data_IF_110320693972
#
_entry.id   IF_110320693972
#
_cell.length_a   1.000
_cell.length_b   1.000
_cell.length_c   1.000
_cell.angle_alpha   90.00
_cell.angle_beta   90.00
_cell.angle_gamma   90.00
#
_symmetry.space_group_name_H-M   'P 1'
#
loop_
_entity.id
_entity.type
_entity.pdbx_description
1 polymer ?
#
# COMPACT_ATOMS: atom_id res chain seq x y z
N UNK A 1 26.98 -53.39 9.59
CA UNK A 1 27.45 -52.06 9.83
C UNK A 1 27.10 -51.28 9.53
N UNK A 2 25.67 -50.63 9.68
CA UNK A 2 25.51 -49.44 8.95
C UNK A 2 25.94 -48.33 9.94
N UNK A 3 26.87 -47.46 9.24
CA UNK A 3 27.06 -46.19 9.18
C UNK A 3 25.64 -45.07 9.23
N UNK A 4 25.77 -45.12 10.57
CA UNK A 4 24.43 -43.66 10.62
C UNK A 4 25.43 -42.19 10.19
N UNK A 5 25.15 -41.85 9.04
CA UNK A 5 25.82 -40.38 8.90
C UNK A 5 24.79 -39.18 9.71
N UNK A 6 25.15 -38.78 10.71
CA UNK A 6 24.43 -38.02 11.15
C UNK A 6 24.39 -36.52 10.86
N UNK A 7 23.74 -36.09 9.53
CA UNK A 7 24.03 -34.49 8.72
C UNK A 7 23.91 -33.61 9.97
N UNK A 8 24.95 -32.74 10.02
CA UNK A 8 25.38 -31.92 10.71
C UNK A 8 24.32 -30.38 10.30
N UNK A 9 22.79 -30.27 10.98
CA UNK A 9 22.44 -29.14 10.85
C UNK A 9 23.17 -27.74 10.63
N UNK A 10 23.35 -27.22 9.38
CA UNK A 10 24.07 -26.00 8.92
C UNK A 10 22.89 -24.78 10.33
N UNK A 11 23.08 -24.46 10.95
CA UNK A 11 23.05 -23.08 11.72
C UNK A 11 23.14 -22.32 10.84
N UNK A 12 21.89 -21.70 10.63
CA UNK A 12 21.83 -20.24 10.07
C UNK A 12 22.61 -18.93 10.72
N UNK A 13 23.20 -18.33 9.82
CA UNK A 13 23.96 -17.27 10.39
C UNK A 13 23.01 -16.58 11.83
N UNK A 14 23.49 -16.22 12.77
CA UNK A 14 22.65 -15.84 13.88
C UNK A 14 22.12 -14.51 13.74
N UNK A 15 21.45 -14.27 13.75
CA UNK A 15 20.73 -12.65 13.61
C UNK A 15 21.41 -11.71 14.38
N UNK A 16 21.91 -10.86 14.19
CA UNK A 16 23.01 -9.49 14.75
C UNK A 16 21.66 -9.14 15.10
N UNK A 17 22.00 -9.28 16.33
CA UNK A 17 20.92 -8.28 17.42
C UNK A 17 21.02 -6.88 16.94
N UNK A 18 19.99 -5.46 17.00
CA UNK A 18 20.03 -4.65 17.16
C UNK A 18 20.64 -3.65 18.43
N UNK A 19 22.23 -3.58 18.86
CA UNK A 19 22.74 -2.68 19.44
C UNK A 19 21.95 -1.53 19.53
N UNK A 20 21.71 -1.09 20.71
CA UNK A 20 21.08 0.81 20.21
C UNK A 20 21.65 1.00 21.43
N UNK A 21 22.69 1.78 21.40
CA UNK A 21 23.49 2.46 22.82
C UNK A 21 22.56 3.31 23.50
N UNK A 22 22.21 3.27 24.66
CA UNK A 22 21.46 4.33 25.84
C UNK A 22 21.23 5.73 25.39
N UNK A 23 22.45 6.45 24.75
CA UNK A 23 22.79 7.69 24.90
C UNK A 23 22.10 8.15 23.19
N UNK A 24 21.74 6.83 22.64
CA UNK A 24 20.88 6.95 21.34
C UNK A 24 19.55 7.42 21.07
N UNK A 25 19.14 7.10 22.54
CA UNK A 25 17.59 6.73 22.58
C UNK A 25 17.03 8.13 22.76
N UNK A 26 16.07 8.67 21.35
CA UNK A 26 15.68 9.90 21.17
C UNK A 26 14.75 10.52 22.43
N UNK A 27 14.47 11.26 23.10
CA UNK A 27 13.82 12.08 23.71
C UNK A 27 12.68 11.78 23.51
N UNK A 28 11.82 11.69 24.66
CA UNK A 28 10.26 11.24 24.86
C UNK A 28 10.05 12.68 24.39
N UNK A 29 8.73 12.69 23.98
CA UNK A 29 8.26 13.67 23.40
C UNK A 29 7.15 13.95 24.65
N UNK A 30 7.08 15.36 25.36
CA UNK A 30 6.81 16.12 26.62
C UNK A 30 5.87 17.41 26.01
N UNK A 31 5.47 17.44 25.19
CA UNK A 31 4.33 18.70 24.93
C UNK A 31 3.18 18.47 25.61
N UNK A 32 2.21 19.29 26.20
CA UNK A 32 1.29 19.05 27.17
C UNK A 32 0.08 18.59 26.64
N UNK A 33 -0.27 18.62 26.01
CA UNK A 33 -1.99 17.95 24.98
C UNK A 33 -1.38 16.45 25.07
N UNK A 34 0.18 16.06 24.91
CA UNK A 34 0.02 14.13 24.66
C UNK A 34 -0.19 13.66 25.86
N UNK A 35 -1.34 12.92 26.09
CA UNK A 35 -2.19 12.04 26.51
C UNK A 35 -0.89 10.54 26.69
N UNK A 36 -0.79 9.91 27.39
CA UNK A 36 0.16 8.81 28.10
C UNK A 36 -0.51 7.94 28.28
N UNK A 37 -1.82 7.28 28.66
CA UNK A 37 -1.67 6.22 29.29
C UNK A 37 -1.65 5.01 29.44
N UNK A 38 -1.22 4.55 30.65
CA UNK A 38 -0.51 3.23 31.00
C UNK A 38 -0.45 2.32 30.13
N UNK A 39 0.04 1.07 29.68
CA UNK A 39 0.40 0.27 28.56
C UNK A 39 0.17 -1.08 29.53
N UNK A 40 -0.37 -1.63 29.06
CA UNK A 40 -0.24 -2.96 30.17
C UNK A 40 1.08 -3.46 29.92
N UNK A 41 1.46 -3.86 30.75
CA UNK A 41 2.89 -4.47 31.23
C UNK A 41 3.59 -6.22 30.36
N UNK A 42 2.61 -6.66 29.57
CA UNK A 42 2.39 -7.56 28.12
C UNK A 42 1.09 -7.43 27.74
N UNK A 43 1.03 -7.11 26.21
CA UNK A 43 0.13 -7.46 25.09
C UNK A 43 0.74 -8.65 24.19
N UNK A 44 0.08 -9.78 23.50
CA UNK A 44 0.39 -10.20 22.81
C UNK A 44 -0.40 -10.11 21.49
N UNK A 45 0.06 -10.69 20.41
CA UNK A 45 -0.61 -10.38 18.47
C UNK A 45 -1.78 -11.65 18.97
N UNK A 46 -1.70 -12.35 19.96
CA UNK A 46 -3.65 -12.49 20.05
C UNK A 46 -4.96 -11.92 20.46
N UNK A 47 -4.22 -10.59 21.08
CA UNK A 47 -5.03 -9.37 21.04
C UNK A 47 -5.13 -8.52 20.08
N UNK A 48 -4.72 -8.00 18.67
CA UNK A 48 -4.35 -7.05 18.10
C UNK A 48 -5.87 -7.31 17.13
N UNK A 49 -6.51 -8.28 16.92
CA UNK A 49 -7.94 -8.31 16.58
C UNK A 49 -9.33 -7.47 17.46
N UNK A 50 -8.80 -6.79 18.58
CA UNK A 50 -9.45 -5.85 18.88
C UNK A 50 -9.15 -4.61 18.84
N UNK A 51 -8.32 -3.92 17.79
CA UNK A 51 -7.56 -2.48 17.41
C UNK A 51 -8.61 -2.48 16.65
N UNK A 52 -9.14 -1.53 16.99
CA UNK A 52 -10.26 -0.39 16.22
C UNK A 52 -10.01 0.96 15.96
N UNK A 53 -9.41 1.08 14.56
CA UNK A 53 -9.00 2.54 14.13
C UNK A 53 -10.45 3.39 14.04
N UNK A 54 -10.96 3.11 14.45
CA UNK A 54 -12.57 4.16 13.93
C UNK A 54 -12.60 4.62 15.49
N UNK A 55 -12.58 3.84 16.58
CA UNK A 55 -12.66 4.13 17.62
C UNK A 55 -11.85 5.10 18.13
N UNK A 56 -10.44 5.16 17.48
CA UNK A 56 -9.46 5.78 17.85
C UNK A 56 -9.67 7.33 17.55
N UNK A 57 -10.15 7.53 16.35
CA UNK A 57 -10.28 8.42 15.41
C UNK A 57 -11.69 9.06 16.17
N UNK A 58 -12.84 8.34 16.55
CA UNK A 58 -13.97 8.55 17.52
C UNK A 58 -13.60 9.49 18.72
N UNK A 59 -11.92 9.09 19.66
CA UNK A 59 -11.60 9.43 20.81
C UNK A 59 -11.20 11.29 20.05
N UNK A 60 -10.83 11.40 19.07
CA UNK A 60 -10.63 13.02 18.99
C UNK A 60 -8.86 13.22 18.92
N UNK A 61 -8.74 13.94 18.15
CA UNK A 61 -7.29 14.58 17.62
C UNK A 61 -6.40 14.69 18.68
N UNK A 62 -6.79 14.73 20.24
CA UNK A 62 -5.64 14.53 20.83
C UNK A 62 -4.91 13.07 20.88
N UNK A 63 -5.86 12.31 20.71
CA UNK A 63 -5.49 10.84 21.35
C UNK A 63 -5.11 10.46 20.18
N UNK A 64 -5.34 10.58 18.84
CA UNK A 64 -4.61 10.73 17.47
C UNK A 64 -2.95 11.18 17.62
N UNK A 65 -3.15 12.68 17.78
CA UNK A 65 -1.44 12.87 18.07
C UNK A 65 -0.70 12.09 18.97
N UNK A 66 -1.46 11.71 20.16
CA UNK A 66 -0.45 10.80 21.36
C UNK A 66 0.12 9.83 20.86
N UNK A 67 -1.20 9.08 19.82
CA UNK A 67 -0.60 7.73 19.50
C UNK A 67 0.17 8.41 18.39
N UNK A 68 0.25 9.33 17.23
CA UNK A 68 1.74 9.89 16.51
C UNK A 68 2.66 10.13 17.42
N UNK A 69 2.63 10.37 18.78
CA UNK A 69 4.05 11.16 19.30
C UNK A 69 4.77 9.65 19.93
N UNK A 70 3.90 8.47 20.20
CA UNK A 70 4.30 7.24 20.54
C UNK A 70 4.89 6.60 18.86
N UNK A 71 4.16 6.53 18.14
CA UNK A 71 5.08 6.42 16.84
C UNK A 71 6.04 6.96 16.29
N UNK A 72 6.53 8.41 16.48
CA UNK A 72 7.54 8.76 16.43
C UNK A 72 8.49 8.32 17.36
N UNK A 73 8.25 8.21 18.78
CA UNK A 73 9.30 7.34 19.62
C UNK A 73 10.40 6.67 18.92
N UNK A 74 9.21 5.47 18.92
CA UNK A 74 9.26 3.90 18.22
C UNK A 74 10.10 4.35 16.86
N UNK A 75 9.87 5.11 15.96
CA UNK A 75 10.24 5.10 14.62
C UNK A 75 11.43 5.50 14.46
N UNK A 76 11.91 6.40 15.98
CA UNK A 76 13.80 6.79 15.64
C UNK A 76 14.20 5.75 16.30
N UNK A 77 13.91 4.88 16.69
CA UNK A 77 14.64 3.50 16.85
C UNK A 77 14.42 2.50 16.33
N UNK A 78 13.74 2.60 15.06
CA UNK A 78 14.14 1.50 13.69
C UNK A 78 15.34 1.75 13.67
N UNK A 79 15.95 0.53 12.87
CA UNK A 79 16.96 0.21 12.08
C UNK A 79 17.18 0.99 10.56
N UNK A 80 15.76 1.15 10.03
CA UNK A 80 15.21 1.34 8.98
C UNK A 80 15.92 3.23 8.78
N UNK A 81 16.67 3.67 8.11
CA UNK A 81 17.15 5.20 7.71
C UNK A 81 15.72 5.82 7.57
N UNK A 82 14.67 5.71 6.82
CA UNK A 82 14.13 6.19 5.89
C UNK A 82 12.43 6.49 7.04
N UNK A 83 12.18 5.25 8.24
CA UNK A 83 11.10 5.17 8.91
C UNK A 83 12.11 6.52 9.89
N UNK A 84 13.36 6.49 10.53
CA UNK A 84 13.85 7.26 11.36
C UNK A 84 13.44 8.90 10.44
N UNK A 85 13.77 9.01 9.07
CA UNK A 85 13.63 10.25 8.46
C UNK A 85 11.99 10.75 8.70
N UNK A 86 10.90 9.81 8.34
CA UNK A 86 9.34 10.03 8.66
C UNK A 86 9.28 10.25 10.01
N UNK A 87 10.16 9.23 10.67
CA UNK A 87 9.71 9.99 12.26
C UNK A 87 9.86 11.46 12.66
N UNK A 88 11.24 11.80 12.21
CA UNK A 88 11.61 12.80 12.46
C UNK A 88 10.60 14.24 11.50
N UNK A 89 10.13 13.63 10.51
CA UNK A 89 9.70 14.74 9.87
C UNK A 89 7.52 14.78 10.45
N UNK A 90 7.19 13.58 11.16
CA UNK A 90 6.52 13.23 11.55
C UNK A 90 6.42 14.26 13.52
N UNK A 91 7.56 14.62 13.98
CA UNK A 91 8.38 14.93 15.23
C UNK A 91 8.01 16.38 14.75
N UNK A 92 8.52 17.15 14.23
CA UNK A 92 8.58 18.28 13.65
C UNK A 92 7.59 19.03 13.44
N UNK A 93 6.59 18.29 12.65
CA UNK A 93 4.65 18.68 12.33
C UNK A 93 4.35 18.65 13.75
N UNK A 94 4.52 17.91 14.72
CA UNK A 94 3.27 17.97 16.25
C UNK A 94 4.04 19.18 17.12
N UNK A 95 5.26 19.41 17.00
CA UNK A 95 5.99 20.33 18.23
C UNK A 95 6.21 21.62 17.48
N UNK A 96 6.56 21.94 15.91
CA UNK A 96 6.82 23.64 16.08
C UNK A 96 6.04 23.95 14.86
N UNK A 97 5.26 23.52 14.41
CA UNK A 97 4.26 23.25 13.31
C UNK A 97 2.90 23.14 13.23
N UNK A 98 2.08 23.45 14.30
CA UNK A 98 0.87 23.26 14.77
C UNK A 98 0.26 24.71 14.39
N UNK A 99 0.20 24.79 13.07
CA UNK A 99 -0.90 25.56 11.98
C UNK A 99 0.16 26.20 10.71
N UNK A 100 1.75 25.54 10.77
CA UNK A 100 1.94 26.03 9.25
C UNK A 100 2.23 25.45 8.17
N UNK A 101 1.92 23.90 8.54
CA UNK A 101 1.24 23.49 7.33
C UNK A 101 -0.25 22.33 7.57
N UNK A 102 -1.15 22.72 6.84
CA UNK A 102 -1.98 22.63 6.99
C UNK A 102 -2.70 21.49 6.92
N UNK A 103 -2.12 20.63 6.96
CA UNK A 103 -2.23 18.81 6.79
C UNK A 103 -1.03 17.99 6.87
N UNK A 104 -0.64 16.74 7.48
CA UNK A 104 0.66 15.98 8.09
C UNK A 104 0.71 15.49 6.19
N UNK A 105 -0.78 15.16 6.13
CA UNK A 105 -0.14 14.64 4.50
C UNK A 105 0.81 15.11 3.70
N UNK A 106 0.81 16.53 3.51
CA UNK A 106 1.25 17.53 2.76
C UNK A 106 2.89 17.70 3.54
N UNK A 107 3.20 17.43 4.24
CA UNK A 107 4.07 17.77 5.31
C UNK A 107 5.34 16.60 5.03
N UNK A 108 4.09 14.85 5.19
CA UNK A 108 4.70 13.89 4.33
C UNK A 108 5.19 13.50 3.56
N UNK A 109 5.14 14.80 2.43
CA UNK A 109 4.97 14.62 0.58
C UNK A 109 4.07 13.40 0.39
N UNK A 110 3.02 13.38 0.80
CA UNK A 110 1.95 12.37 0.21
C UNK A 110 0.68 12.79 -0.50
N UNK A 111 1.02 14.03 -0.38
CA UNK A 111 0.30 14.87 -0.92
C UNK A 111 1.04 16.37 -1.73
N UNK A 112 1.30 16.20 -3.27
CA UNK A 112 2.56 17.39 -3.83
C UNK A 112 1.77 18.51 -3.72
N UNK A 113 2.58 19.41 -3.13
CA UNK A 113 1.84 20.86 -3.53
C UNK A 113 2.06 21.22 -4.88
N UNK A 114 3.46 20.82 -5.83
CA UNK A 114 3.29 20.91 -6.85
C UNK A 114 2.63 20.81 -8.40
N UNK A 115 1.44 20.47 -7.91
CA UNK A 115 0.40 19.89 -8.84
C UNK A 115 0.86 18.24 -9.39
N UNK A 116 1.55 17.71 -8.45
CA UNK A 116 1.68 15.82 -9.06
C UNK A 116 0.77 15.22 -8.53
N UNK A 117 0.22 14.41 -8.65
CA UNK A 117 -0.63 13.52 -8.32
C UNK A 117 -0.26 13.02 -7.12
N UNK A 118 -1.29 13.12 -5.60
CA UNK A 118 -1.70 12.41 -5.07
C UNK A 118 -1.18 10.89 -4.48
N UNK A 119 -0.05 10.21 -3.43
CA UNK A 119 0.45 9.03 -3.88
C UNK A 119 -1.18 8.48 -3.70
N UNK A 120 -2.35 8.46 -2.92
CA UNK A 120 -3.19 7.71 -3.09
C UNK A 120 -3.74 7.47 -4.31
N UNK A 121 -3.74 8.78 -5.11
CA UNK A 121 -4.33 8.76 -6.68
C UNK A 121 -3.19 7.31 -7.62
N UNK A 122 -1.67 7.89 -7.97
CA UNK A 122 -1.22 6.80 -8.31
C UNK A 122 -1.20 5.39 -7.52
N UNK A 123 -1.73 4.84 -6.30
CA UNK A 123 -2.15 3.67 -5.54
C UNK A 123 -3.46 3.49 -6.67
N UNK A 124 -4.43 4.03 -6.75
CA UNK A 124 -5.24 3.77 -7.37
C UNK A 124 -5.26 3.84 -9.35
N UNK A 125 -4.03 4.35 -10.11
CA UNK A 125 -3.83 3.83 -11.09
C UNK A 125 -3.05 2.70 -11.22
N UNK A 126 -2.42 1.86 -9.93
CA UNK A 126 -1.29 1.38 -9.87
C UNK A 126 -2.60 -0.09 -9.98
N UNK A 127 -3.25 0.07 -9.15
CA UNK A 127 -4.49 -0.88 -8.65
C UNK A 127 -5.56 -1.64 -9.97
N UNK A 128 -6.09 -0.33 -10.66
CA UNK A 128 -6.36 -0.16 -11.88
C UNK A 128 -5.50 -1.17 -12.66
N UNK A 129 -4.15 -0.29 -13.00
CA UNK A 129 -3.56 -0.96 -13.83
C UNK A 129 -3.44 -2.77 -13.97
N UNK A 130 -3.21 -3.13 -12.40
CA UNK A 130 -3.02 -4.43 -11.99
C UNK A 130 -4.23 -5.69 -12.56
N UNK A 131 -5.60 -4.66 -11.62
CA UNK A 131 -7.04 -5.85 -12.49
C UNK A 131 -7.07 -5.72 -13.91
N UNK A 132 -7.07 -4.75 -15.19
CA UNK A 132 -6.62 -4.88 -16.39
C UNK A 132 -5.67 -5.75 -16.72
N UNK A 133 -4.81 -5.78 -16.42
CA UNK A 133 -3.46 -6.49 -16.65
C UNK A 133 -3.66 -8.02 -16.62
N UNK A 134 -4.52 -8.52 -15.03
CA UNK A 134 -5.18 -9.76 -14.86
C UNK A 134 -5.83 -10.31 -15.77
N UNK A 135 -7.14 -9.25 -16.14
CA UNK A 135 -7.85 -9.71 -17.01
C UNK A 135 -7.27 -9.65 -18.51
N UNK A 136 -6.27 -9.31 -18.94
CA UNK A 136 -5.92 -9.29 -19.94
C UNK A 136 -4.95 -10.84 -20.32
N UNK A 137 -4.80 -11.21 -19.30
CA UNK A 137 -3.99 -12.60 -19.28
C UNK A 137 -5.19 -13.97 -19.32
N UNK A 138 -6.34 -13.72 -19.29
CA UNK A 138 -7.76 -14.46 -19.38
C UNK A 138 -7.96 -14.25 -21.22
N UNK A 139 -9.03 -15.61 -21.01
CA UNK A 139 -9.10 -15.48 -22.61
C UNK A 139 -10.27 -14.69 -22.53
N UNK A 140 -11.04 -13.98 -23.70
CA UNK A 140 -10.58 -14.52 -25.18
C UNK A 140 -9.07 -13.21 -24.60
N UNK A 141 -8.88 -12.59 -24.36
CA UNK A 141 -7.63 -11.26 -24.22
C UNK A 141 -6.45 -11.62 -24.58
N UNK A 142 -6.36 -12.98 -23.73
CA UNK A 142 -4.85 -13.36 -23.81
C UNK A 142 -4.06 -14.31 -25.56
N UNK A 143 -4.99 -14.62 -26.18
CA UNK A 143 -5.12 -15.04 -27.56
C UNK A 143 -4.66 -13.86 -28.55
N UNK A 144 -5.27 -12.64 -28.12
CA UNK A 144 -5.11 -11.47 -28.92
C UNK A 144 -3.82 -10.96 -28.97
N UNK A 145 -3.44 -10.24 -30.27
CA UNK A 145 -2.21 -9.13 -29.74
C UNK A 145 -1.91 -8.43 -28.64
N UNK A 146 -1.31 -7.65 -28.10
CA UNK A 146 -1.38 -6.50 -27.56
C UNK A 146 -2.09 -5.28 -27.54
N UNK A 147 -2.06 -4.44 -28.81
CA UNK A 147 -2.83 -4.03 -29.33
C UNK A 147 -4.55 -4.09 -29.33
N UNK A 148 -4.60 -5.82 -30.05
CA UNK A 148 -6.31 -6.08 -30.18
C UNK A 148 -6.35 -6.48 -29.18
N UNK A 149 -5.67 -6.87 -27.96
CA UNK A 149 -6.37 -6.76 -26.24
C UNK A 149 -6.48 -5.67 -25.67
N UNK A 150 -5.73 -4.57 -25.99
CA UNK A 150 -5.76 -3.43 -24.95
C UNK A 150 -7.27 -2.66 -25.71
N UNK A 151 -7.12 -2.84 -27.14
CA UNK A 151 -8.52 -2.33 -28.44
C UNK A 151 -10.04 -3.04 -27.30
N UNK A 152 -9.52 -4.00 -27.20
CA UNK A 152 -11.19 -5.05 -27.11
C UNK A 152 -11.20 -4.42 -25.21
N UNK A 153 -10.61 -4.78 -24.19
CA UNK A 153 -10.19 -4.45 -22.93
C UNK A 153 -10.94 -2.90 -22.75
N UNK A 154 -10.43 -1.83 -23.93
CA UNK A 154 -11.02 -0.43 -23.62
C UNK A 154 -12.49 -0.13 -24.08
N UNK A 155 -13.14 -1.46 -25.00
CA UNK A 155 -14.16 -1.40 -25.59
C UNK A 155 -15.01 -1.91 -24.50
N UNK A 156 -14.53 -3.13 -24.30
CA UNK A 156 -15.64 -3.98 -22.67
C UNK A 156 -15.55 -3.19 -21.72
N UNK A 157 -14.95 -2.14 -21.53
CA UNK A 157 -14.96 -1.35 -20.02
C UNK A 157 -15.96 0.09 -20.50
N UNK A 158 -15.58 0.78 -21.41
CA UNK A 158 -16.94 1.25 -21.71
C UNK A 158 -18.46 0.86 -22.33
N UNK A 159 -18.24 0.05 -22.77
CA UNK A 159 -19.63 -0.83 -22.47
C UNK A 159 -19.91 -0.69 -21.21
N UNK A 160 -19.60 -1.55 -20.15
CA UNK A 160 -20.28 -1.68 -18.90
C UNK A 160 -19.98 -0.60 -18.27
N UNK A 161 -19.35 0.66 -18.94
CA UNK A 161 -19.32 2.42 -18.12
C UNK A 161 -20.65 2.41 -18.23
N UNK A 162 -21.19 2.36 -19.38
CA UNK A 162 -22.71 2.68 -20.11
C UNK A 162 -23.70 2.40 -19.93
N UNK A 163 -23.93 0.96 -20.01
CA UNK A 163 -24.62 -0.03 -19.94
C UNK A 163 -25.28 -0.76 -18.39
N UNK A 164 -24.02 -0.43 -17.56
CA UNK A 164 -24.67 -1.16 -16.08
C UNK A 164 -23.96 -0.34 -15.12
N UNK A 165 -22.70 0.07 -15.15
CA UNK A 165 -22.35 1.28 -14.22
C UNK A 165 -23.63 1.95 -13.96
N UNK A 166 -24.19 2.45 -14.14
CA UNK A 166 -25.47 3.30 -13.93
C UNK A 166 -26.66 2.72 -12.63
N UNK A 167 -26.34 1.46 -13.26
CA UNK A 167 -27.40 0.35 -11.90
C UNK A 167 -26.39 -0.02 -10.38
N UNK A 168 -25.27 -0.42 -10.91
CA UNK A 168 -24.33 -0.81 -10.00
C UNK A 168 -23.76 0.02 -9.51
N UNK A 169 -23.67 1.28 -9.79
CA UNK A 169 -23.23 2.42 -8.71
C UNK A 169 -24.13 2.94 -7.68
N UNK A 170 -25.78 2.18 -8.05
CA UNK A 170 -26.83 2.88 -7.10
C UNK A 170 -26.75 1.84 -6.16
N UNK A 171 -26.27 0.16 -6.46
CA UNK A 171 -26.51 -0.69 -5.19
C UNK A 171 -24.74 -1.24 -4.98
N UNK A 172 -24.19 -0.39 -4.57
CA UNK A 172 -22.54 -0.82 -4.43
C UNK A 172 -22.13 -2.03 -3.39
N UNK A 173 -23.45 -2.73 -2.80
CA UNK A 173 -22.88 -4.16 -1.96
C UNK A 173 -23.31 -4.90 -2.90
N UNK A 174 -23.41 -5.49 -4.01
CA UNK A 174 -23.60 -6.36 -5.24
C UNK A 174 -22.39 -6.58 -6.27
N UNK A 175 -21.23 -7.35 -5.94
CA UNK A 175 -20.32 -7.48 -7.42
C UNK A 175 -20.92 -8.37 -7.82
N UNK A 176 -20.74 -8.01 -9.00
CA UNK A 176 -20.87 -9.05 -10.34
C UNK A 176 -19.81 -10.25 -9.79
N UNK A 177 -19.93 -11.30 -10.96
CA UNK A 177 -18.99 -11.91 -10.98
C UNK A 177 -18.48 -11.67 -12.84
N UNK A 178 -17.14 -12.44 -13.02
CA UNK A 178 -16.32 -12.75 -14.16
C UNK A 178 -16.05 -11.47 -14.32
N UNK A 179 -15.69 -11.03 -15.83
CA UNK A 179 -14.79 -9.89 -16.64
C UNK A 179 -15.64 -8.83 -15.74
N UNK A 180 -17.42 -8.37 -15.41
CA UNK A 180 -18.16 -7.64 -15.03
C UNK A 180 -17.19 -7.47 -13.55
N UNK A 181 -17.05 -8.22 -12.45
CA UNK A 181 -16.37 -8.04 -11.69
C UNK A 181 -15.12 -6.70 -11.67
N UNK A 182 -14.25 -7.29 -12.75
CA UNK A 182 -13.01 -6.34 -13.13
C UNK A 182 -13.79 -4.90 -13.31
N UNK A 183 -14.34 -4.51 -13.99
CA UNK A 183 -14.88 -3.31 -14.39
C UNK A 183 -15.39 -2.25 -13.28
N UNK A 184 -16.07 -3.44 -12.17
CA UNK A 184 -16.60 -2.50 -11.40
C UNK A 184 -15.91 -2.22 -10.32
N UNK A 185 -14.64 -3.16 -10.00
CA UNK A 185 -13.79 -2.61 -9.67
C UNK A 185 -12.81 -1.27 -9.47
N UNK A 186 -12.83 -1.62 -11.14
CA UNK A 186 -12.23 0.02 -11.97
C UNK A 186 -13.18 0.85 -11.97
N UNK A 187 -13.88 0.84 -11.99
CA UNK A 187 -15.08 2.23 -11.75
C UNK A 187 -15.02 2.33 -10.67
N UNK A 188 -15.15 1.93 -9.32
CA UNK A 188 -15.41 1.93 -8.21
C UNK A 188 -13.77 2.84 -7.25
N UNK A 189 -12.52 2.55 -8.48
CA UNK A 189 -11.34 3.80 -7.89
C UNK A 189 -12.13 5.25 -7.96
N UNK A 190 -12.46 5.34 -8.90
CA UNK A 190 -13.30 6.98 -9.07
C UNK A 190 -12.20 7.85 -10.03
N UNK A 191 -11.72 6.87 -10.64
CA UNK A 191 -10.76 7.72 -11.47
C UNK A 191 -11.44 8.40 -12.69
N UNK A 192 -10.63 9.77 -13.09
CA UNK A 192 -11.68 10.45 -13.76
C UNK A 192 -11.63 9.79 -15.35
N UNK A 193 -10.87 9.28 -15.51
CA UNK A 193 -10.34 8.27 -16.76
C UNK A 193 -10.16 6.61 -16.37
N UNK A 194 -11.44 5.95 -16.25
CA UNK A 194 -11.23 4.51 -16.05
C UNK A 194 -10.36 3.93 -16.83
N UNK A 195 -9.84 4.00 -17.89
CA UNK A 195 -8.48 3.34 -18.85
C UNK A 195 -7.72 3.96 -19.46
N UNK A 196 -6.57 3.40 -18.94
CA UNK A 196 -5.37 4.08 -19.79
C UNK A 196 -5.68 4.07 -21.57
N UNK A 197 -5.49 5.67 -22.23
CA UNK A 197 -5.16 5.14 -23.97
C UNK A 197 -4.82 3.55 -24.68
N UNK A 198 -5.21 3.70 -25.75
CA UNK A 198 -4.82 1.85 -26.05
C UNK A 198 -3.80 1.70 -26.77
N UNK A 199 -2.80 2.65 -27.07
CA UNK A 199 -1.20 2.36 -26.83
C UNK A 199 -0.46 2.38 -25.89
N UNK A 200 -1.02 2.67 -24.63
CA UNK A 200 0.22 2.85 -23.51
C UNK A 200 -0.92 1.21 -22.83
N UNK A 201 -1.78 1.05 -23.02
CA UNK A 201 -2.58 0.30 -22.50
C UNK A 201 -1.74 -1.36 -22.84
N UNK A 202 -1.97 -1.00 -24.25
CA UNK A 202 -0.75 -1.86 -25.19
C UNK A 202 0.70 -2.68 -24.92
N UNK A 203 1.15 -1.03 -24.68
CA UNK A 203 2.57 -1.29 -24.13
C UNK A 203 3.03 -2.06 -22.89
N UNK A 204 1.76 -1.62 -21.56
CA UNK A 204 2.11 -2.53 -20.73
C UNK A 204 1.61 -3.97 -20.69
N UNK A 205 0.31 -4.27 -21.55
CA UNK A 205 -0.13 -5.57 -21.94
C UNK A 205 1.29 -6.39 -22.30
N UNK A 206 2.44 -5.53 -23.47
CA UNK A 206 3.74 -6.06 -23.80
C UNK A 206 4.24 -6.16 -22.74
N UNK A 207 4.67 -5.67 -21.98
CA UNK A 207 5.47 -5.66 -21.22
C UNK A 207 5.15 -6.51 -19.87
N UNK A 208 3.84 -7.22 -19.60
CA UNK A 208 3.73 -7.96 -18.66
C UNK A 208 4.03 -9.21 -19.54
N UNK A 209 3.30 -9.76 -20.63
CA UNK A 209 3.77 -10.65 -21.51
C UNK A 209 4.95 -11.35 -21.31
N UNK A 210 6.02 -10.33 -21.55
CA UNK A 210 7.39 -10.47 -21.31
C UNK A 210 8.18 -10.80 -19.99
N UNK A 211 7.42 -10.17 -19.37
CA UNK A 211 8.17 -10.81 -17.80
C UNK A 211 7.14 -11.84 -17.28
N UNK A 212 6.93 -12.53 -18.23
CA UNK A 212 5.69 -14.18 -18.10
C UNK A 212 6.98 -14.78 -18.75
N UNK A 213 7.43 -14.61 -19.67
CA UNK A 213 8.68 -15.85 -20.39
C UNK A 213 9.46 -16.14 -19.59
N UNK A 214 9.23 -17.83 -19.24
CA UNK A 214 9.91 -18.19 -18.18
C UNK A 214 11.27 -17.95 -18.60
N UNK A 215 12.12 -17.23 -17.94
CA UNK A 215 13.80 -16.83 -18.15
C UNK A 215 14.35 -18.20 -18.52
N UNK A 216 14.64 -18.63 -20.37
CA UNK A 216 15.60 -19.61 -20.67
C UNK A 216 16.33 -19.68 -19.67
N UNK A 217 16.39 -21.12 -18.74
CA UNK A 217 17.06 -21.51 -18.28
C UNK A 217 18.39 -21.84 -18.56
N UNK A 218 19.44 -20.53 -18.62
CA UNK A 218 20.50 -20.74 -19.29
C UNK A 218 21.46 -21.79 -18.30
N UNK A 219 21.46 -23.14 -18.94
CA UNK A 219 22.51 -24.70 -18.44
C UNK A 219 24.13 -24.03 -18.67
N UNK A 220 24.17 -23.73 -17.79
CA UNK A 220 26.22 -23.32 -17.49
C UNK A 220 26.71 -24.93 -17.80
#
# INVERSE_FOLDING_TARGET
MHDDDAGAGQTGPARRGLEIDHEDVPPTMTEAWIQRPALPAWQTSADWHLDDPEALLAAGPVAVGSALARLVEWGGLSADREVREVAALISEWLTEDLGQHDFLDFHLGLRPRDGRRPLAFEAKIAERNALVLSLSREAPYREMTASAAAKALRAACARYESTRWPEDRKDRKTRPGGEAETWWLVMKLGLHHPMPGADTLAERIRQDRKGQEPQASFSF
#
